data_IF_226518104748
#
_entry.id   IF_226518104748
#
_cell.length_a   1.000
_cell.length_b   1.000
_cell.length_c   1.000
_cell.angle_alpha   90.00
_cell.angle_beta   90.00
_cell.angle_gamma   90.00
#
_symmetry.space_group_name_H-M   'P 1'
#
loop_
_entity.id
_entity.type
_entity.pdbx_description
1 polymer ?
#
# COMPACT_ATOMS: atom_id res chain seq x y z
N UNK A 1 10.58 -6.17 -33.38
CA UNK A 1 9.41 -7.20 -32.55
C UNK A 1 10.28 -7.17 -31.52
N UNK A 2 10.90 -6.77 -30.60
CA UNK A 2 11.82 -7.54 -29.32
C UNK A 2 10.32 -8.09 -28.28
N UNK A 3 10.02 -9.24 -28.20
CA UNK A 3 8.94 -9.78 -27.81
C UNK A 3 10.07 -10.46 -25.96
N UNK A 4 9.53 -9.79 -25.19
CA UNK A 4 10.11 -10.57 -23.81
C UNK A 4 10.74 -11.36 -23.75
N UNK A 5 11.15 -12.48 -23.38
CA UNK A 5 12.05 -13.64 -23.15
C UNK A 5 10.78 -14.09 -21.88
N UNK A 6 9.89 -15.02 -22.14
CA UNK A 6 8.91 -16.07 -21.53
C UNK A 6 9.44 -16.40 -19.61
N UNK A 7 10.68 -16.20 -19.51
CA UNK A 7 11.76 -16.57 -18.32
C UNK A 7 11.55 -15.12 -17.77
N UNK A 8 11.72 -14.08 -18.25
CA UNK A 8 11.54 -13.14 -17.76
C UNK A 8 10.14 -12.38 -17.17
N UNK A 9 9.37 -12.33 -18.16
CA UNK A 9 7.81 -12.71 -18.28
C UNK A 9 7.50 -13.01 -16.52
N UNK A 10 7.92 -14.46 -16.49
CA UNK A 10 7.59 -15.52 -15.47
C UNK A 10 8.31 -15.09 -14.04
N UNK A 11 9.67 -14.20 -13.69
CA UNK A 11 10.41 -13.68 -12.69
C UNK A 11 9.58 -12.48 -12.47
N UNK A 12 8.81 -11.72 -12.93
CA UNK A 12 8.31 -10.84 -12.80
C UNK A 12 7.14 -11.15 -12.15
N UNK A 13 6.59 -12.27 -12.88
CA UNK A 13 5.19 -12.45 -12.16
C UNK A 13 5.30 -12.90 -10.44
N UNK A 14 6.04 -14.00 -10.75
CA UNK A 14 6.12 -14.52 -9.45
C UNK A 14 7.03 -14.02 -8.15
N UNK A 15 8.11 -12.82 -8.62
CA UNK A 15 8.16 -11.87 -7.47
C UNK A 15 7.32 -11.13 -6.93
N UNK A 16 5.90 -11.62 -7.11
CA UNK A 16 4.93 -10.43 -6.58
C UNK A 16 4.05 -12.04 -5.60
N UNK A 17 4.62 -13.01 -5.65
CA UNK A 17 4.38 -13.96 -4.78
C UNK A 17 4.52 -13.67 -3.59
N UNK A 18 3.51 -14.08 -2.29
CA UNK A 18 3.31 -13.71 -1.10
C UNK A 18 2.93 -12.32 -0.47
N UNK A 19 2.95 -11.24 -1.37
CA UNK A 19 2.67 -9.94 -0.92
C UNK A 19 1.53 -10.38 -0.25
N UNK A 20 1.56 -9.81 0.58
CA UNK A 20 0.36 -9.08 1.60
C UNK A 20 -0.61 -8.17 1.45
N UNK A 21 -1.99 -7.82 1.66
CA UNK A 21 -2.81 -7.02 1.70
C UNK A 21 -3.68 -7.08 2.64
N UNK A 22 -4.51 -5.75 4.06
CA UNK A 22 -5.46 -6.18 4.25
C UNK A 22 -6.29 -5.19 3.75
N UNK A 23 -7.43 -6.23 4.30
CA UNK A 23 -9.26 -5.37 3.41
C UNK A 23 -9.77 -5.42 4.56
N UNK A 24 -10.36 -4.13 4.67
CA UNK A 24 -11.38 -3.99 6.02
C UNK A 24 -12.57 -5.27 6.11
N UNK A 25 -13.38 -5.76 7.12
CA UNK A 25 -14.60 -6.05 6.85
C UNK A 25 -15.39 -5.70 7.59
N UNK A 26 -16.11 -4.22 6.85
CA UNK A 26 -17.24 -3.46 6.99
C UNK A 26 -18.58 -4.10 6.50
N UNK A 27 -19.73 -3.81 6.88
CA UNK A 27 -20.60 -4.16 6.41
C UNK A 27 -20.96 -3.29 5.09
N UNK A 28 -21.93 -4.26 4.31
CA UNK A 28 -22.25 -2.72 2.87
C UNK A 28 -21.10 -2.81 1.84
N UNK A 29 -21.35 -2.16 0.90
CA UNK A 29 -21.02 -1.77 -0.23
C UNK A 29 -19.38 -1.79 -0.32
N UNK A 30 -18.66 -2.58 0.07
CA UNK A 30 -17.48 -2.63 -0.65
C UNK A 30 -16.15 -2.32 0.15
N UNK A 31 -15.11 -2.70 -0.38
CA UNK A 31 -13.66 -3.12 0.29
C UNK A 31 -13.03 -1.50 -0.16
N UNK A 32 -13.44 -0.34 -0.18
CA UNK A 32 -13.12 0.86 -0.59
C UNK A 32 -12.81 1.51 0.32
N UNK A 33 -11.70 2.45 0.58
CA UNK A 33 -11.05 3.09 1.66
C UNK A 33 -10.86 2.69 3.08
N UNK A 34 -9.47 2.25 2.93
CA UNK A 34 -8.99 1.20 4.13
C UNK A 34 -9.00 2.31 5.20
N UNK A 35 -9.30 3.41 5.04
CA UNK A 35 -8.79 4.46 6.51
C UNK A 35 -10.53 5.07 6.83
N UNK A 36 -11.75 4.54 6.09
CA UNK A 36 -13.18 4.76 5.90
C UNK A 36 -13.34 4.43 8.20
N UNK A 37 -12.72 3.16 8.27
CA UNK A 37 -12.73 2.35 9.42
C UNK A 37 -11.68 2.01 10.00
N UNK A 38 -10.82 2.79 10.90
CA UNK A 38 -9.45 2.14 10.96
C UNK A 38 -9.55 1.14 12.25
N UNK A 39 -10.73 1.43 13.12
CA UNK A 39 -10.80 0.41 14.58
C UNK A 39 -11.63 -1.41 13.49
N UNK A 40 -11.83 -1.37 12.75
CA UNK A 40 -12.94 -2.56 12.10
C UNK A 40 -12.21 -4.08 11.80
N UNK A 41 -12.11 -4.95 11.89
CA UNK A 41 -11.83 -5.71 11.61
C UNK A 41 -11.30 -5.83 9.94
N UNK A 42 -10.13 -6.66 10.03
CA UNK A 42 -9.24 -6.99 8.65
C UNK A 42 -8.89 -8.33 8.07
N UNK A 43 -9.48 -8.41 7.36
CA UNK A 43 -9.16 -9.70 6.20
C UNK A 43 -7.51 -9.74 5.66
N UNK A 44 -6.45 -10.36 6.10
CA UNK A 44 -5.11 -10.18 5.73
C UNK A 44 -5.27 -11.35 4.19
N UNK A 45 -4.69 -11.03 3.41
CA UNK A 45 -4.94 -11.77 2.02
C UNK A 45 -3.44 -11.58 1.62
N UNK A 46 -3.06 -13.07 0.99
CA UNK A 46 -1.80 -13.38 0.64
C UNK A 46 -1.77 -13.23 -1.17
N UNK A 47 -1.00 -12.88 -1.99
CA UNK A 47 -0.88 -13.31 -3.85
C UNK A 47 -0.50 -14.66 -3.63
N UNK A 48 -0.91 -15.58 -4.30
CA UNK A 48 -0.77 -16.49 -4.36
C UNK A 48 -0.03 -16.74 -6.02
N UNK A 49 -0.29 -15.51 -6.84
CA UNK A 49 0.17 -15.46 -8.30
C UNK A 49 -0.92 -15.40 -9.03
N UNK A 50 -2.22 -15.89 -8.63
CA UNK A 50 -3.74 -15.98 -9.35
C UNK A 50 -4.51 -15.24 -8.41
N UNK A 51 -4.84 -15.62 -7.55
CA UNK A 51 -5.94 -14.52 -6.03
C UNK A 51 -5.40 -14.29 -5.33
N UNK A 52 -5.84 -13.51 -4.62
CA UNK A 52 -5.81 -12.91 -3.10
C UNK A 52 -6.19 -14.06 -2.59
N UNK A 53 -5.43 -14.74 -1.49
CA UNK A 53 -5.94 -15.92 -0.82
C UNK A 53 -6.10 -15.38 0.93
N UNK A 54 -6.87 -16.18 1.33
CA UNK A 54 -7.01 -16.07 2.63
C UNK A 54 -5.83 -16.14 3.59
N UNK A 55 -4.98 -15.35 4.27
CA UNK A 55 -4.08 -15.32 4.88
C UNK A 55 -4.08 -15.23 6.37
N UNK A 56 -5.35 -14.76 7.22
CA UNK A 56 -5.62 -14.06 8.36
C UNK A 56 -6.54 -13.20 8.49
N UNK A 57 -6.75 -12.85 9.92
CA UNK A 57 -7.66 -11.88 10.07
C UNK A 57 -6.71 -11.13 11.28
N UNK A 58 -6.68 -9.58 11.23
CA UNK A 58 -6.36 -8.49 12.16
C UNK A 58 -7.41 -7.53 12.96
N UNK A 59 -7.26 -7.57 14.55
CA UNK A 59 -8.45 -7.12 14.85
C UNK A 59 -8.62 -5.26 14.50
N UNK A 60 -7.93 -4.52 13.47
CA UNK A 60 -7.92 -2.90 13.25
C UNK A 60 -6.91 -2.61 12.56
N UNK A 61 -6.85 -1.86 11.69
CA UNK A 61 -6.22 -0.85 10.77
C UNK A 61 -4.34 -1.03 11.52
N UNK A 62 -4.16 -0.88 12.42
CA UNK A 62 -2.72 -0.69 13.36
C UNK A 62 -2.04 -1.91 13.71
N UNK A 63 -2.98 -3.26 13.80
CA UNK A 63 -2.94 -4.35 13.88
C UNK A 63 -1.95 -5.47 12.59
N UNK A 64 -3.11 -5.11 11.57
CA UNK A 64 -2.74 -5.25 9.96
C UNK A 64 -1.60 -4.32 9.75
N UNK A 65 -0.98 -2.93 10.14
CA UNK A 65 0.07 -2.78 9.57
C UNK A 65 1.18 -3.24 10.09
N UNK A 66 1.04 -3.49 11.69
CA UNK A 66 2.34 -4.17 11.83
C UNK A 66 2.67 -5.96 11.23
N UNK A 67 1.42 -6.50 11.01
CA UNK A 67 1.40 -7.62 9.86
C UNK A 67 2.18 -7.21 8.56
N UNK A 68 1.68 -6.75 7.86
CA UNK A 68 2.06 -5.83 6.33
C UNK A 68 3.45 -5.24 6.43
N UNK A 69 4.21 -4.43 7.63
CA UNK A 69 5.09 -3.85 7.58
C UNK A 69 5.84 -4.13 8.80
N UNK A 70 6.80 -5.21 9.41
CA UNK A 70 6.89 -5.61 10.24
C UNK A 70 8.25 -4.70 10.47
N UNK A 71 8.85 -4.39 9.65
CA UNK A 71 10.33 -3.59 9.73
C UNK A 71 9.71 -2.15 10.21
N UNK A 72 8.79 -1.66 9.65
CA UNK A 72 7.59 0.06 9.86
C UNK A 72 7.92 0.13 11.54
N UNK A 73 7.37 -1.04 12.43
CA UNK A 73 7.53 -1.04 13.65
C UNK A 73 8.36 0.05 14.16
N UNK A 74 9.65 -0.22 13.80
CA UNK A 74 10.71 0.22 14.20
C UNK A 74 10.66 2.17 14.39
N UNK A 75 11.02 3.15 14.75
CA UNK A 75 10.96 4.57 14.85
C UNK A 75 11.05 4.89 13.45
N UNK A 76 10.49 5.82 12.78
CA UNK A 76 10.58 6.41 11.61
C UNK A 76 12.27 6.95 11.79
N UNK A 77 13.03 6.26 10.79
CA UNK A 77 14.34 6.84 10.82
C UNK A 77 14.20 8.53 10.36
N UNK A 78 14.91 9.62 10.71
CA UNK A 78 14.58 10.96 10.57
C UNK A 78 14.50 11.01 9.35
N UNK A 79 12.86 11.48 9.09
CA UNK A 79 12.63 12.09 7.05
C UNK A 79 13.46 13.30 7.20
N UNK A 80 14.17 13.95 6.82
CA UNK A 80 14.75 14.90 6.26
C UNK A 80 14.04 15.81 6.22
N UNK A 81 13.79 16.98 6.57
CA UNK A 81 12.70 17.55 6.35
C UNK A 81 12.35 18.35 4.93
N UNK A 82 11.03 18.42 4.70
CA UNK A 82 10.88 18.48 3.38
C UNK A 82 11.09 19.49 3.07
N UNK A 83 12.30 19.73 2.11
CA UNK A 83 12.49 21.08 1.63
C UNK A 83 11.83 22.26 1.24
N UNK A 84 11.85 23.35 1.41
CA UNK A 84 10.89 24.48 1.56
C UNK A 84 10.55 25.07 0.17
N UNK A 85 9.23 24.87 -0.52
CA UNK A 85 8.84 25.16 -1.63
C UNK A 85 9.77 26.33 -1.84
N UNK A 86 10.95 26.13 -3.12
CA UNK A 86 11.86 26.95 -3.97
C UNK A 86 10.61 28.49 -4.07
N UNK A 87 11.04 29.93 -3.62
CA UNK A 87 10.60 30.79 -4.26
C UNK A 87 10.46 30.76 -5.82
N UNK A 88 9.45 30.41 -6.44
CA UNK A 88 9.08 30.24 -8.02
C UNK A 88 7.86 31.57 -8.51
N UNK A 89 7.66 31.91 -9.37
CA UNK A 89 6.84 32.63 -10.14
C UNK A 89 6.35 32.10 -10.91
N UNK A 90 6.12 30.49 -10.94
CA UNK A 90 5.31 29.46 -11.39
C UNK A 90 4.39 30.13 -12.39
N UNK A 91 4.00 30.35 -13.39
CA UNK A 91 2.81 30.37 -14.68
C UNK A 91 1.25 30.51 -13.57
N UNK A 92 1.31 29.65 -12.82
CA UNK A 92 -0.27 29.05 -12.69
C UNK A 92 -0.53 29.83 -10.76
N UNK A 93 0.67 30.49 -10.35
CA UNK A 93 0.51 31.31 -9.06
C UNK A 93 -0.18 32.40 -9.67
N UNK A 94 -1.60 32.81 -9.09
CA UNK A 94 -2.12 34.22 -8.58
C UNK A 94 -1.50 35.14 -8.17
N UNK A 95 -1.18 36.45 -8.30
CA UNK A 95 -0.63 37.40 -8.05
C UNK A 95 -0.86 37.71 -6.38
N UNK A 96 -0.60 38.16 -5.65
CA UNK A 96 -0.82 38.45 -4.30
C UNK A 96 -1.62 40.06 -4.59
N UNK A 97 -2.33 40.14 -3.98
CA UNK A 97 -3.39 41.55 -3.85
C UNK A 97 -2.46 43.01 -3.30
#
# INVERSE_FOLDING_TARGET
MDDEPLSAWAKRRDAKIGRLRAVPLVPGEGHRGAHLAPDAPRAIQQWNGHIWEAHGIAADFAAAGRILYPEAAAPPAAVPARQPLRPGRGKHRKPPR
#
